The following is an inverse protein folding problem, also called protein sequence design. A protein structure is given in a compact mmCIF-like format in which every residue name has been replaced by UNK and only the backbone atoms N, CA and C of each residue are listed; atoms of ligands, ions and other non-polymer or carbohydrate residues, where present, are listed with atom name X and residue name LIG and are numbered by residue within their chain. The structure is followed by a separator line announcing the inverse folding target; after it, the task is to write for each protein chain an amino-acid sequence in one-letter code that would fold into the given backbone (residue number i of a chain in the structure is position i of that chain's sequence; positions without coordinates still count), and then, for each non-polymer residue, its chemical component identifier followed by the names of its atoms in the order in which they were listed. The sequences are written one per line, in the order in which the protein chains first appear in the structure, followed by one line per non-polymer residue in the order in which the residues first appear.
data_IF_103829738153
#
_entry.id   IF_103829738153
#
_cell.length_a   1.000
_cell.length_b   1.000
_cell.length_c   1.000
_cell.angle_alpha   90.00
_cell.angle_beta   90.00
_cell.angle_gamma   90.00
#
_symmetry.space_group_name_H-M   'P 1'
#
loop_
_entity.id
_entity.type
_entity.pdbx_description
1 polymer ?
#
# COMPACT_ATOMS: atom_id res chain seq x y z
N UNK A 1 -0.34 -1.60 24.54
CA UNK A 1 0.22 -1.88 25.97
C UNK A 1 1.28 -3.24 25.39
N UNK A 2 2.55 -3.50 26.41
CA UNK A 2 3.72 -4.03 25.85
C UNK A 2 3.35 -5.53 26.11
N UNK A 3 3.80 -6.57 25.74
CA UNK A 3 3.59 -8.21 26.68
C UNK A 3 4.78 -9.14 26.00
N UNK A 4 5.29 -9.56 27.01
CA UNK A 4 6.65 -10.61 26.54
C UNK A 4 6.10 -11.71 26.45
N UNK A 5 6.97 -12.44 25.50
CA UNK A 5 6.25 -13.86 25.12
C UNK A 5 7.81 -14.34 24.45
N UNK A 6 8.17 -15.45 24.68
CA UNK A 6 9.40 -16.20 24.09
C UNK A 6 10.48 -15.23 23.57
N UNK A 7 10.97 -14.51 24.83
CA UNK A 7 11.97 -13.36 24.21
C UNK A 7 11.59 -12.27 23.61
N UNK A 8 10.19 -12.36 22.60
CA UNK A 8 9.82 -11.34 21.94
C UNK A 8 8.66 -10.29 22.39
N UNK A 9 8.75 -8.96 22.37
CA UNK A 9 7.86 -8.28 22.60
C UNK A 9 7.27 -7.74 21.65
N UNK A 10 5.74 -8.10 22.05
CA UNK A 10 4.57 -8.17 21.61
C UNK A 10 3.46 -6.44 21.74
N UNK A 11 3.56 -6.28 20.88
CA UNK A 11 2.37 -4.71 20.73
C UNK A 11 1.00 -4.99 20.57
N UNK A 12 0.06 -5.20 21.87
CA UNK A 12 -1.06 -4.92 21.89
C UNK A 12 -2.41 -4.16 21.85
N UNK A 13 -2.96 -4.24 20.80
CA UNK A 13 -4.30 -3.01 20.91
C UNK A 13 -5.29 -3.16 21.67
N UNK A 14 -5.68 -2.55 22.11
CA UNK A 14 -6.99 -2.92 22.99
C UNK A 14 -8.13 -3.00 22.04
N UNK A 15 -9.33 -3.69 22.10
CA UNK A 15 -10.29 -4.54 20.86
C UNK A 15 -11.35 -3.17 21.02
N UNK A 16 -11.21 -1.68 21.37
CA UNK A 16 -11.78 -1.35 20.90
C UNK A 16 -10.81 0.00 20.54
N UNK A 17 -11.25 0.19 19.23
CA UNK A 17 -9.73 1.79 18.56
C UNK A 17 -10.11 2.91 19.49
N UNK A 18 -10.81 3.51 19.72
CA UNK A 18 -10.89 4.56 20.12
C UNK A 18 -11.49 4.59 21.63
N UNK A 19 -10.79 5.42 22.39
CA UNK A 19 -11.72 5.73 24.04
C UNK A 19 -11.60 7.07 24.03
N UNK A 20 -12.86 6.96 24.50
CA UNK A 20 -13.52 9.08 24.61
C UNK A 20 -13.26 9.67 26.12
N UNK A 21 -12.61 9.05 27.26
CA UNK A 21 -12.30 9.49 28.27
C UNK A 21 -10.75 9.73 28.82
N UNK A 22 -10.43 10.31 28.79
CA UNK A 22 -8.67 10.02 29.44
C UNK A 22 -8.87 9.16 30.64
N UNK A 23 -9.91 9.50 31.44
CA UNK A 23 -10.33 8.83 32.91
C UNK A 23 -10.00 7.32 32.63
N UNK A 24 -10.98 6.97 31.84
CA UNK A 24 -11.59 5.18 31.37
C UNK A 24 -10.32 4.74 30.82
N UNK A 25 -8.95 5.65 30.09
CA UNK A 25 -7.88 4.96 29.25
C UNK A 25 -7.27 4.63 30.46
N UNK A 26 -6.87 5.59 31.66
CA UNK A 26 -6.18 5.41 32.30
C UNK A 26 -6.37 4.09 33.48
N UNK A 27 -7.62 3.86 33.45
CA UNK A 27 -8.34 2.83 34.31
C UNK A 27 -8.23 1.49 33.15
N UNK A 28 -8.30 1.67 32.04
CA UNK A 28 -7.73 0.27 31.50
C UNK A 28 -6.36 0.00 31.88
N UNK A 29 -5.50 1.24 31.25
CA UNK A 29 -3.86 0.71 31.45
C UNK A 29 -3.99 0.04 32.73
N UNK A 30 -4.41 0.58 33.94
CA UNK A 30 -3.95 0.50 35.38
C UNK A 30 -4.24 -0.91 35.55
N UNK A 31 -5.91 -1.02 35.29
CA UNK A 31 -6.70 -2.75 35.05
C UNK A 31 -5.29 -3.67 34.31
N UNK A 32 -5.01 -3.45 33.19
CA UNK A 32 -4.35 -4.35 32.46
C UNK A 32 -2.61 -4.35 32.69
N UNK A 33 -2.13 -3.68 33.35
CA UNK A 33 -0.73 -3.78 33.70
C UNK A 33 -0.44 -4.59 34.84
N UNK A 34 0.77 -5.73 34.27
CA UNK A 34 1.02 -6.83 35.49
C UNK A 34 0.17 -7.99 35.05
N UNK A 35 -0.85 -7.70 34.11
CA UNK A 35 -1.90 -8.96 33.96
C UNK A 35 -0.67 -9.84 33.04
N UNK A 36 -1.17 -11.08 33.21
CA UNK A 36 -1.00 -12.02 31.99
C UNK A 36 -1.54 -12.58 31.26
N UNK A 37 -2.01 -11.84 29.75
CA UNK A 37 -2.25 -12.07 28.43
C UNK A 37 -2.44 -13.55 27.96
N UNK A 38 -3.94 -14.42 27.82
CA UNK A 38 -4.15 -15.60 27.12
C UNK A 38 -4.64 -15.09 25.47
N UNK A 39 -3.82 -16.32 24.74
CA UNK A 39 -4.24 -16.43 23.36
C UNK A 39 -5.73 -17.10 23.52
N UNK A 40 -6.88 -16.25 23.00
CA UNK A 40 -8.24 -16.94 22.68
C UNK A 40 -8.23 -17.48 21.77
N UNK A 41 -7.75 -16.43 20.44
CA UNK A 41 -8.07 -17.31 19.30
C UNK A 41 -6.58 -16.58 18.25
N UNK A 42 -6.66 -18.22 17.36
CA UNK A 42 -5.17 -17.28 16.65
C UNK A 42 -6.23 -17.83 14.94
N UNK A 43 -6.27 -16.41 14.26
CA UNK A 43 -6.58 -16.42 12.97
C UNK A 43 -5.63 -16.16 11.69
N UNK A 44 -5.60 -16.99 11.03
CA UNK A 44 -4.50 -17.48 9.85
C UNK A 44 -5.42 -16.96 8.58
N UNK A 45 -4.92 -16.41 7.34
CA UNK A 45 -5.88 -16.02 6.34
C UNK A 45 -4.88 -16.08 5.28
N UNK A 46 -4.89 -16.40 4.33
CA UNK A 46 -4.36 -16.34 2.92
C UNK A 46 -4.59 -15.20 1.97
N UNK A 47 -4.02 -14.30 1.81
CA UNK A 47 -4.68 -12.79 0.96
C UNK A 47 -3.86 -12.96 -0.56
N UNK A 48 -4.61 -13.21 -1.47
CA UNK A 48 -4.24 -12.15 -2.86
C UNK A 48 -4.26 -11.07 -3.57
N UNK A 49 -2.96 -10.31 -3.44
CA UNK A 49 -2.85 -9.31 -3.64
C UNK A 49 -3.22 -9.35 -5.42
N UNK A 50 -4.41 -8.43 -6.07
CA UNK A 50 -4.21 -8.34 -7.24
C UNK A 50 -3.36 -7.15 -8.01
N UNK A 51 -2.66 -7.80 -9.13
CA UNK A 51 -2.02 -6.45 -9.70
C UNK A 51 -2.22 -5.00 -9.81
N UNK A 52 -2.00 -3.91 -9.86
CA UNK A 52 -2.36 -2.69 -9.94
C UNK A 52 -2.84 -2.58 -11.74
N UNK A 53 -4.32 -1.61 -11.92
CA UNK A 53 -3.96 -1.53 -13.20
C UNK A 53 -2.70 -0.45 -13.72
N UNK A 54 -3.03 -1.02 -15.41
CA UNK A 54 -2.19 -0.05 -16.02
C UNK A 54 -1.96 1.23 -16.00
N UNK A 55 -1.09 2.16 -16.17
CA UNK A 55 -0.63 3.75 -15.93
C UNK A 55 -1.78 4.53 -17.03
N UNK A 56 -2.73 5.34 -16.76
CA UNK A 56 -3.14 6.34 -17.55
C UNK A 56 -2.20 7.44 -16.98
N UNK A 57 -2.63 9.12 -17.63
CA UNK A 57 -1.72 9.90 -17.22
C UNK A 57 -1.75 10.50 -16.25
N UNK A 58 -2.60 10.17 -15.63
CA UNK A 58 -3.06 10.88 -14.09
C UNK A 58 -2.14 9.91 -13.04
N UNK A 59 -2.39 8.59 -13.38
CA UNK A 59 -1.66 7.87 -12.18
C UNK A 59 -0.51 7.83 -12.40
N UNK A 60 -0.10 7.79 -13.67
CA UNK A 60 1.38 8.22 -13.98
C UNK A 60 2.28 8.92 -13.21
N UNK A 61 1.48 10.39 -13.67
CA UNK A 61 2.30 11.40 -13.32
C UNK A 61 2.36 11.46 -11.61
N UNK A 62 1.01 11.07 -10.94
CA UNK A 62 0.76 10.97 -9.35
C UNK A 62 1.80 9.69 -8.83
N UNK A 63 1.79 8.73 -9.28
CA UNK A 63 3.26 7.93 -8.83
C UNK A 63 4.54 8.39 -9.36
N UNK A 64 4.61 9.00 -10.27
CA UNK A 64 5.64 9.97 -10.73
C UNK A 64 6.59 10.87 -9.36
N UNK A 65 5.42 11.59 -8.82
CA UNK A 65 5.10 12.68 -8.01
C UNK A 65 5.62 12.12 -6.86
N UNK A 66 4.85 10.76 -6.16
CA UNK A 66 5.13 10.32 -5.10
C UNK A 66 6.30 9.80 -5.25
N UNK A 67 6.91 9.14 -5.96
CA UNK A 67 8.31 8.74 -5.93
C UNK A 67 9.54 9.24 -6.27
N UNK A 68 9.23 9.99 -7.39
CA UNK A 68 10.77 10.62 -7.50
C UNK A 68 10.40 11.98 -7.60
N UNK A 69 9.31 12.82 -7.09
CA UNK A 69 9.02 14.12 -7.02
C UNK A 69 8.89 15.30 -8.14
N UNK A 70 8.73 14.46 -9.13
CA UNK A 70 8.45 14.96 -10.31
C UNK A 70 7.23 15.63 -10.83
N UNK A 71 7.32 17.11 -11.05
CA UNK A 71 6.13 17.93 -11.24
C UNK A 71 5.40 17.50 -12.61
N UNK A 72 3.82 17.00 -12.75
CA UNK A 72 3.44 16.32 -13.85
C UNK A 72 3.82 17.25 -14.91
N UNK A 73 4.17 18.15 -15.59
CA UNK A 73 4.76 18.91 -16.56
C UNK A 73 6.68 18.16 -16.81
N UNK A 74 6.59 17.87 -15.85
CA UNK A 74 8.15 17.12 -16.34
C UNK A 74 7.82 15.41 -16.46
N UNK A 75 6.75 14.99 -15.81
CA UNK A 75 6.72 13.71 -16.25
C UNK A 75 6.24 13.24 -17.67
N UNK A 76 5.22 14.13 -17.87
CA UNK A 76 4.82 14.13 -19.57
C UNK A 76 5.73 14.43 -20.81
N UNK A 77 6.73 15.62 -20.23
CA UNK A 77 7.81 15.91 -20.91
C UNK A 77 8.25 14.65 -21.31
N UNK A 78 9.37 13.66 -20.18
CA UNK A 78 9.86 12.50 -20.45
C UNK A 78 9.13 11.74 -20.88
N UNK A 79 7.84 11.21 -20.32
CA UNK A 79 6.98 9.96 -20.75
C UNK A 79 6.89 10.49 -22.59
N UNK A 80 6.67 11.70 -23.36
CA UNK A 80 6.77 12.15 -24.47
C UNK A 80 7.89 11.84 -25.27
N UNK A 81 8.91 11.88 -24.45
CA UNK A 81 10.37 11.51 -25.43
C UNK A 81 10.29 10.51 -25.56
N UNK A 82 10.39 9.68 -24.49
CA UNK A 82 10.18 7.86 -24.87
C UNK A 82 9.62 7.30 -25.51
N UNK A 83 8.36 8.13 -25.86
CA UNK A 83 7.00 7.68 -26.81
C UNK A 83 7.77 7.88 -28.03
N UNK A 84 8.36 8.74 -28.56
CA UNK A 84 9.26 9.78 -29.75
C UNK A 84 10.39 8.25 -29.65
N UNK A 85 11.23 8.29 -29.06
CA UNK A 85 11.95 7.02 -29.36
C UNK A 85 11.37 5.69 -28.94
N UNK A 86 10.28 5.38 -29.37
CA UNK A 86 9.28 4.34 -29.61
C UNK A 86 10.01 3.30 -28.25
N UNK A 87 10.14 3.87 -26.90
CA UNK A 87 10.49 2.86 -25.80
C UNK A 87 8.97 2.74 -25.22
N UNK A 88 8.31 3.59 -25.12
CA UNK A 88 6.68 3.22 -24.48
C UNK A 88 5.59 3.44 -25.83
N UNK A 89 4.21 3.25 -25.08
CA UNK A 89 3.06 3.69 -25.95
C UNK A 89 2.74 5.02 -25.51
N UNK A 90 1.68 5.64 -26.58
CA UNK A 90 1.25 7.31 -26.40
C UNK A 90 0.87 7.16 -24.54
N UNK A 91 1.66 8.14 -24.32
CA UNK A 91 1.72 8.57 -22.83
C UNK A 91 0.10 9.57 -21.97
N UNK A 92 -0.03 10.02 -23.61
CA UNK A 92 -1.31 10.94 -23.30
C UNK A 92 -2.75 10.08 -23.13
N UNK A 93 -3.12 8.98 -22.38
CA UNK A 93 -4.29 7.90 -22.29
C UNK A 93 -4.84 8.35 -21.04
N UNK A 94 -6.17 8.61 -20.63
CA UNK A 94 -7.33 7.83 -20.05
C UNK A 94 -7.47 6.65 -19.60
N UNK A 95 -7.32 5.72 -20.31
CA UNK A 95 -7.72 4.05 -20.60
C UNK A 95 -6.36 3.31 -19.68
N UNK A 96 -6.99 2.54 -18.60
CA UNK A 96 -6.43 1.45 -17.94
C UNK A 96 -6.63 0.15 -18.62
N UNK A 97 -7.23 -0.05 -19.55
CA UNK A 97 -7.36 -1.22 -20.68
C UNK A 97 -6.32 -1.79 -21.26
N UNK A 98 -5.63 -2.59 -21.17
CA UNK A 98 -5.05 -3.22 -22.40
C UNK A 98 -5.46 -3.80 -23.31
N UNK A 99 -5.43 -3.81 -25.13
CA UNK A 99 -6.17 -4.34 -25.71
C UNK A 99 -6.03 -5.74 -25.93
N UNK A 100 -6.50 -6.47 -26.26
CA UNK A 100 -6.57 -7.70 -26.38
C UNK A 100 -5.46 -8.47 -26.98
N UNK A 101 -5.21 -7.31 -28.04
CA UNK A 101 -4.06 -7.36 -29.15
C UNK A 101 -2.67 -7.69 -28.90
N UNK A 102 -2.62 -6.85 -27.62
CA UNK A 102 -1.10 -6.82 -27.21
C UNK A 102 -0.52 -7.82 -26.93
N UNK A 103 0.76 -8.23 -26.88
CA UNK A 103 1.53 -9.36 -26.44
C UNK A 103 2.18 -9.23 -24.98
N UNK A 104 1.36 -9.51 -24.09
CA UNK A 104 2.05 -8.64 -22.69
C UNK A 104 2.90 -9.81 -21.93
N UNK A 105 2.56 -10.97 -22.66
CA UNK A 105 3.78 -12.39 -22.39
C UNK A 105 4.66 -11.83 -23.01
N UNK A 106 4.94 -10.89 -24.14
CA UNK A 106 6.83 -11.29 -24.84
C UNK A 106 6.94 -9.64 -24.21
N UNK A 107 5.99 -8.48 -23.86
CA UNK A 107 6.66 -7.33 -23.41
C UNK A 107 7.54 -7.95 -21.79
N UNK A 108 6.57 -8.82 -20.79
CA UNK A 108 7.27 -8.79 -19.66
C UNK A 108 8.21 -10.39 -19.39
N UNK A 109 8.75 -10.75 -20.73
CA UNK A 109 9.41 -11.65 -20.63
C UNK A 109 10.79 -11.16 -21.42
N UNK A 110 10.64 -10.30 -22.51
CA UNK A 110 12.16 -9.76 -22.98
C UNK A 110 12.19 -10.54 -24.06
#
# INVERSE_FOLDING_TARGET
IVAHHNNKELELEYFKKQISTVSDAKAIVENLSGQTAIVDKINRRTVTQQPHPSFNLSSLQSEAYRHLGFKPNRTLALAQSLYLNSAISYPRTSSEQLPDTLDIKGILTG
#
